data_IF_647212868169
#
_entry.id   IF_647212868169
#
_cell.length_a   1.000
_cell.length_b   1.000
_cell.length_c   1.000
_cell.angle_alpha   90.00
_cell.angle_beta   90.00
_cell.angle_gamma   90.00
#
_symmetry.space_group_name_H-M   'P 1'
#
loop_
_entity.id
_entity.type
_entity.pdbx_description
1 polymer ?
#
# COMPACT_ATOMS: atom_id res chain seq x y z
N UNK A 1 -20.73 37.93 36.62
CA UNK A 1 -19.62 38.35 34.86
C UNK A 1 -19.76 36.57 34.96
N UNK A 2 -20.32 36.17 33.36
CA UNK A 2 -19.84 35.14 33.23
C UNK A 2 -18.64 34.25 32.45
N UNK A 3 -17.74 33.69 33.05
CA UNK A 3 -16.65 33.24 32.18
C UNK A 3 -17.12 32.26 31.14
N UNK A 4 -16.23 32.40 29.91
CA UNK A 4 -16.37 31.52 29.02
C UNK A 4 -15.96 30.27 29.16
N UNK A 5 -16.69 29.11 29.09
CA UNK A 5 -16.16 27.59 29.10
C UNK A 5 -14.93 27.95 28.14
N UNK A 6 -13.73 27.14 28.12
CA UNK A 6 -12.90 27.19 26.94
C UNK A 6 -13.45 25.67 26.96
N UNK A 7 -13.54 25.68 25.14
CA UNK A 7 -14.35 24.76 24.52
C UNK A 7 -13.15 24.33 23.84
N UNK A 8 -13.15 22.67 24.24
CA UNK A 8 -12.82 22.00 23.04
C UNK A 8 -11.45 21.55 22.79
N UNK A 9 -11.10 20.93 23.51
CA UNK A 9 -9.81 19.63 23.12
C UNK A 9 -10.28 18.99 21.58
N UNK A 10 -10.21 20.19 20.62
CA UNK A 10 -10.28 19.30 19.33
C UNK A 10 -8.91 18.99 19.00
N UNK A 11 -8.64 17.41 19.43
CA UNK A 11 -7.51 16.36 18.98
C UNK A 11 -7.72 16.29 17.99
N UNK A 12 -7.01 16.79 16.55
CA UNK A 12 -7.26 16.63 15.90
C UNK A 12 -7.09 15.23 14.72
N UNK A 13 -8.00 14.12 14.64
CA UNK A 13 -8.46 12.74 14.65
C UNK A 13 -7.23 12.85 13.58
N UNK A 14 -6.68 11.79 13.83
CA UNK A 14 -5.57 11.28 12.21
C UNK A 14 -6.66 11.41 11.28
N UNK A 15 -6.89 12.09 10.37
CA UNK A 15 -7.10 12.18 9.12
C UNK A 15 -6.96 10.44 8.48
N UNK A 16 -7.58 9.55 8.68
CA UNK A 16 -7.15 8.37 7.73
C UNK A 16 -8.32 8.32 6.48
N UNK A 17 -7.67 7.84 5.53
CA UNK A 17 -7.95 7.85 4.18
C UNK A 17 -7.97 6.48 3.43
N UNK A 18 -8.16 6.31 2.44
CA UNK A 18 -8.49 5.10 2.03
C UNK A 18 -7.67 5.35 0.42
N UNK A 19 -6.42 4.86 0.46
CA UNK A 19 -5.40 4.96 -0.39
C UNK A 19 -5.05 4.01 -1.12
N UNK A 20 -5.85 4.46 -2.66
CA UNK A 20 -4.73 2.62 -2.94
C UNK A 20 -4.55 1.28 -2.40
N UNK A 21 -6.04 0.69 -1.72
CA UNK A 21 -6.39 -0.27 -0.80
C UNK A 21 -5.58 0.22 0.28
N UNK A 22 -5.06 0.77 0.89
CA UNK A 22 -4.21 1.30 2.12
C UNK A 22 -5.05 2.11 2.79
N UNK A 23 -4.90 2.08 4.16
CA UNK A 23 -5.47 3.07 5.32
C UNK A 23 -4.57 3.99 5.56
N UNK A 24 -4.33 4.76 4.91
CA UNK A 24 -3.29 6.24 5.16
C UNK A 24 -3.97 7.33 6.31
N UNK A 25 -3.14 7.45 7.20
CA UNK A 25 -2.87 8.71 8.42
C UNK A 25 -2.24 9.39 7.74
N UNK A 26 -3.09 10.75 7.33
CA UNK A 26 -2.26 11.78 6.43
C UNK A 26 -1.27 12.85 7.46
N UNK A 27 -1.56 12.80 8.58
CA UNK A 27 -1.64 13.31 9.64
C UNK A 27 0.38 12.67 9.77
N UNK A 28 0.51 11.41 9.84
CA UNK A 28 1.82 10.60 9.46
C UNK A 28 2.45 10.38 8.50
N UNK A 29 1.97 11.08 7.30
CA UNK A 29 2.64 11.49 6.24
C UNK A 29 3.76 12.08 6.17
N UNK A 30 4.66 12.48 5.43
CA UNK A 30 5.58 13.46 4.79
C UNK A 30 5.25 14.26 4.32
N UNK A 31 5.14 16.10 4.76
CA UNK A 31 4.48 17.19 4.13
C UNK A 31 4.08 16.86 2.31
N UNK A 32 5.59 16.39 1.61
CA UNK A 32 4.93 16.34 0.67
C UNK A 32 4.37 15.02 -0.09
N UNK A 33 4.22 13.73 0.48
CA UNK A 33 3.63 12.72 0.18
C UNK A 33 2.46 13.27 0.67
N UNK A 34 1.69 14.05 1.96
CA UNK A 34 0.52 14.76 1.83
C UNK A 34 -0.08 14.49 0.85
N UNK A 35 0.49 15.75 0.54
CA UNK A 35 -0.18 16.60 -0.73
C UNK A 35 0.02 16.02 -1.88
N UNK A 36 0.75 15.27 -2.57
CA UNK A 36 0.64 14.54 -3.07
C UNK A 36 -0.29 13.18 -2.80
N UNK A 37 -0.32 12.76 -1.89
CA UNK A 37 -2.27 11.44 -1.67
C UNK A 37 -3.43 12.59 -2.20
N UNK A 38 -3.11 13.70 -1.36
CA UNK A 38 -4.44 14.95 -1.46
C UNK A 38 -4.57 15.15 -3.67
N UNK A 39 -3.84 14.74 -4.32
CA UNK A 39 -3.48 15.63 -5.76
C UNK A 39 -4.19 14.60 -6.46
N UNK A 40 -3.90 13.20 -6.02
CA UNK A 40 -3.83 11.71 -7.00
C UNK A 40 -5.41 11.36 -7.06
N UNK A 41 -6.84 12.38 -6.33
CA UNK A 41 -7.53 12.10 -7.16
C UNK A 41 -7.94 12.73 -8.92
N UNK A 42 -6.86 13.64 -8.75
CA UNK A 42 -6.60 14.61 -10.10
C UNK A 42 -5.70 14.74 -11.09
N UNK A 43 -4.67 13.81 -10.47
CA UNK A 43 -3.64 13.61 -11.67
C UNK A 43 -2.97 12.55 -11.04
N UNK A 44 -2.65 11.34 -12.30
CA UNK A 44 -1.82 9.85 -11.81
C UNK A 44 -0.62 9.88 -11.56
N UNK A 45 -0.14 11.57 -12.25
CA UNK A 45 1.74 11.86 -12.38
C UNK A 45 1.83 12.45 -10.78
N UNK A 46 0.59 13.08 -10.06
CA UNK A 46 1.17 13.07 -8.69
C UNK A 46 1.52 11.94 -7.78
N UNK A 47 0.87 10.72 -8.39
CA UNK A 47 1.51 9.70 -7.31
C UNK A 47 2.56 9.21 -6.70
N UNK A 48 2.90 9.72 -5.14
CA UNK A 48 3.88 8.97 -4.73
C UNK A 48 4.14 7.43 -4.54
N UNK A 49 3.35 6.96 -5.19
CA UNK A 49 3.63 5.39 -4.98
C UNK A 49 3.89 4.51 -6.45
N UNK A 50 3.61 5.30 -8.11
CA UNK A 50 3.80 5.39 -9.11
C UNK A 50 4.59 4.37 -9.35
N UNK A 51 6.05 4.53 -8.94
CA UNK A 51 7.12 3.73 -9.03
C UNK A 51 7.29 2.22 -8.70
N UNK A 52 6.60 2.33 -6.85
CA UNK A 52 6.72 1.43 -6.40
C UNK A 52 5.64 0.16 -6.90
N UNK A 53 4.18 0.87 -7.28
CA UNK A 53 3.02 -0.15 -8.22
C UNK A 53 3.52 -0.64 -9.40
N UNK A 54 4.65 0.11 -10.34
CA UNK A 54 4.81 -0.36 -11.51
C UNK A 54 5.58 -1.89 -11.56
N UNK A 55 6.61 -1.35 -9.94
CA UNK A 55 7.19 -2.63 -9.71
C UNK A 55 6.60 -3.71 -9.56
N UNK A 56 5.89 -3.49 -8.19
CA UNK A 56 5.07 -4.96 -7.86
C UNK A 56 4.51 -5.51 -8.95
N UNK A 57 3.36 -4.81 -9.58
CA UNK A 57 3.05 -5.60 -11.08
C UNK A 57 3.74 -6.26 -11.89
N UNK A 58 4.84 -5.49 -12.42
CA UNK A 58 6.21 -6.45 -12.83
C UNK A 58 7.09 -7.86 -11.92
N UNK A 59 7.00 -7.24 -10.49
CA UNK A 59 7.63 -8.34 -9.88
C UNK A 59 6.43 -9.47 -9.49
N UNK A 60 5.47 -9.42 -9.40
CA UNK A 60 4.68 -10.54 -9.26
C UNK A 60 4.39 -11.14 -10.24
N UNK A 61 3.87 -10.72 -11.32
CA UNK A 61 3.50 -11.11 -12.68
C UNK A 61 5.12 -12.24 -12.79
N UNK A 62 6.26 -11.66 -12.71
CA UNK A 62 7.47 -12.27 -13.03
C UNK A 62 7.07 -13.75 -11.97
N UNK A 63 7.52 -13.63 -10.61
CA UNK A 63 7.63 -14.91 -9.78
C UNK A 63 6.53 -15.51 -9.66
N UNK A 64 5.43 -14.84 -9.97
CA UNK A 64 4.16 -15.62 -10.18
C UNK A 64 4.71 -16.82 -11.67
N UNK A 65 5.01 -16.21 -12.67
CA UNK A 65 5.43 -16.84 -13.88
C UNK A 65 6.63 -17.69 -13.53
N UNK A 66 7.77 -17.57 -12.94
CA UNK A 66 8.39 -18.71 -12.21
C UNK A 66 8.46 -19.76 -11.47
N UNK A 67 7.26 -19.26 -10.62
CA UNK A 67 7.12 -20.57 -9.71
C UNK A 67 5.95 -21.67 -10.20
N UNK A 68 5.42 -20.67 -11.24
CA UNK A 68 4.25 -21.50 -11.93
C UNK A 68 4.97 -22.45 -13.17
N UNK A 69 5.91 -21.80 -13.77
CA UNK A 69 6.98 -22.99 -14.00
C UNK A 69 7.59 -23.75 -13.94
N UNK A 70 8.22 -23.39 -12.79
CA UNK A 70 8.83 -24.70 -11.60
C UNK A 70 8.17 -25.41 -10.99
N UNK A 71 6.73 -25.73 -10.66
CA UNK A 71 6.09 -26.60 -10.19
C UNK A 71 4.96 -27.32 -11.64
N UNK A 72 5.21 -26.93 -12.14
CA UNK A 72 4.84 -27.15 -13.65
C UNK A 72 5.84 -28.43 -13.90
N UNK A 73 6.88 -27.90 -13.90
CA UNK A 73 8.37 -29.28 -14.67
C UNK A 73 8.01 -30.31 -13.58
N UNK A 74 7.90 -29.50 -12.33
CA UNK A 74 8.13 -30.54 -11.10
C UNK A 74 7.01 -31.99 -11.14
N UNK A 75 5.45 -31.38 -12.03
CA UNK A 75 4.38 -32.03 -11.96
C UNK A 75 3.54 -32.18 -10.71
N UNK A 76 3.59 -30.82 -10.16
CA UNK A 76 3.02 -30.76 -8.76
C UNK A 76 1.39 -31.14 -9.14
N UNK A 77 0.64 -31.14 -8.25
CA UNK A 77 -0.87 -31.34 -8.48
C UNK A 77 -1.50 -30.22 -8.43
N UNK A 78 -2.33 -29.52 -9.36
CA UNK A 78 -3.59 -28.70 -9.30
C UNK A 78 -3.74 -27.75 -8.37
N UNK A 79 -3.48 -28.22 -7.03
CA UNK A 79 -4.19 -27.84 -5.69
C UNK A 79 -2.75 -27.40 -5.14
N UNK A 80 -1.62 -28.06 -5.23
CA UNK A 80 -0.61 -27.37 -4.61
C UNK A 80 -0.10 -26.18 -5.58
N UNK A 81 -0.37 -25.99 -6.78
CA UNK A 81 0.49 -24.99 -7.56
C UNK A 81 -0.56 -23.89 -7.46
N UNK A 82 -2.36 -23.97 -6.88
CA UNK A 82 -2.76 -23.16 -6.52
C UNK A 82 -2.25 -22.46 -5.41
N UNK A 83 -2.56 -23.31 -4.31
CA UNK A 83 -2.01 -23.00 -2.87
C UNK A 83 -0.37 -22.18 -2.84
N UNK A 84 0.40 -23.18 -3.43
CA UNK A 84 1.86 -21.76 -3.74
C UNK A 84 1.76 -20.65 -4.44
N UNK A 85 0.39 -20.64 -5.47
CA UNK A 85 0.60 -18.85 -5.91
C UNK A 85 0.18 -18.07 -5.29
N UNK A 86 -1.18 -18.69 -4.53
CA UNK A 86 -1.55 -18.20 -3.51
C UNK A 86 -0.71 -17.40 -2.22
N UNK A 87 -0.12 -18.15 -2.03
CA UNK A 87 1.11 -17.64 -1.12
C UNK A 87 1.85 -16.81 -1.20
N UNK A 88 2.63 -16.81 -2.59
CA UNK A 88 3.15 -16.37 -3.37
C UNK A 88 2.73 -14.93 -3.28
N UNK A 89 1.61 -14.57 -3.66
CA UNK A 89 0.51 -13.53 -3.65
C UNK A 89 0.65 -13.09 -2.47
N UNK A 90 0.33 -13.70 -1.56
CA UNK A 90 0.45 -13.20 0.21
C UNK A 90 1.98 -12.51 0.51
N UNK A 91 2.54 -12.91 0.41
CA UNK A 91 3.97 -12.61 0.86
C UNK A 91 4.36 -11.57 0.05
N UNK A 92 4.28 -11.42 -1.58
CA UNK A 92 4.34 -9.95 -2.01
C UNK A 92 3.82 -8.81 -1.80
N UNK A 93 2.27 -8.90 -1.40
CA UNK A 93 1.31 -8.12 -0.61
C UNK A 93 1.80 -7.59 0.41
N UNK A 94 2.03 -8.35 1.21
CA UNK A 94 2.37 -7.91 2.18
C UNK A 94 3.93 -6.81 2.36
N UNK A 95 5.03 -7.62 1.16
CA UNK A 95 6.21 -6.97 0.86
C UNK A 95 5.91 -5.37 0.63
N UNK A 96 5.15 -5.34 -0.39
CA UNK A 96 5.17 -3.94 -1.26
C UNK A 96 4.13 -3.16 -0.47
N UNK A 97 3.19 -3.75 0.80
CA UNK A 97 2.43 -2.82 1.71
C UNK A 97 3.59 -2.10 1.94
N UNK A 98 4.51 -2.84 2.89
CA UNK A 98 5.43 -2.53 3.94
C UNK A 98 6.33 -1.31 2.78
N UNK A 99 6.84 -2.14 2.03
CA UNK A 99 7.59 -0.50 1.01
C UNK A 99 7.07 0.43 0.67
N UNK A 100 5.32 0.21 0.20
CA UNK A 100 4.65 1.90 -0.05
C UNK A 100 4.33 2.67 1.54
N UNK A 101 4.11 1.90 2.74
CA UNK A 101 4.12 2.36 3.93
C UNK A 101 5.25 2.91 4.60
N UNK A 102 6.57 2.71 4.11
CA UNK A 102 7.80 3.48 3.91
C UNK A 102 7.96 4.41 3.41
N UNK A 103 7.68 4.40 2.12
CA UNK A 103 7.45 5.89 1.58
C UNK A 103 6.80 6.53 1.86
N UNK A 104 5.71 6.31 2.28
CA UNK A 104 4.96 7.33 2.68
C UNK A 104 5.12 8.14 4.19
N UNK A 105 5.49 7.46 5.06
CA UNK A 105 6.00 7.45 6.38
C UNK A 105 7.61 7.75 6.90
N UNK A 106 8.10 7.32 5.92
CA UNK A 106 9.68 6.89 5.77
C UNK A 106 10.06 8.34 5.95
N UNK A 107 10.05 9.19 6.74
CA UNK A 107 10.95 10.51 6.71
C UNK A 107 10.35 11.75 6.18
#
# INVERSE_FOLDING_TARGET
>A
MATPAATGNVQALPHRTTFRGLDVELGRCTPANRQAVKATERDAAANPLADLEALEERVSAEAAAELAVALLRDQRPNHEIEDALCDLRVYLDEHFTQRKLIRLYGH
#
